data_IF_105241408870
#
_entry.id   IF_105241408870
#
_cell.length_a   1.000
_cell.length_b   1.000
_cell.length_c   1.000
_cell.angle_alpha   90.00
_cell.angle_beta   90.00
_cell.angle_gamma   90.00
#
_symmetry.space_group_name_H-M   'P 1'
#
loop_
_entity.id
_entity.type
_entity.pdbx_description
1 polymer ?
#
# COMPACT_ATOMS: atom_id res chain seq x y z
N UNK A 1 -4.40 -17.02 -5.98
CA UNK A 1 -5.06 -16.05 -6.16
C UNK A 1 -4.90 -15.25 -4.43
N UNK A 2 -4.85 -13.67 -4.16
CA UNK A 2 -4.46 -13.12 -2.99
C UNK A 2 -5.84 -13.00 -2.32
N UNK A 3 -5.68 -13.23 -1.01
CA UNK A 3 -7.32 -12.93 -0.35
C UNK A 3 -6.63 -11.61 0.42
N UNK A 4 -7.85 -10.50 0.64
CA UNK A 4 -7.80 -9.53 0.88
C UNK A 4 -7.69 -9.90 2.67
N UNK A 5 -7.25 -8.83 3.17
CA UNK A 5 -7.04 -8.75 4.76
C UNK A 5 -6.53 -7.38 4.94
N UNK A 6 -7.19 -6.72 5.97
CA UNK A 6 -6.69 -5.76 7.33
C UNK A 6 -6.38 -6.51 8.15
N UNK A 7 -5.74 -5.45 8.85
CA UNK A 7 -4.41 -5.60 10.13
C UNK A 7 -4.47 -4.31 10.95
N UNK A 8 -4.67 -4.57 12.27
CA UNK A 8 -4.12 -3.01 12.82
C UNK A 8 -2.79 -3.08 13.04
N UNK A 9 -2.51 -2.18 13.09
CA UNK A 9 -1.09 -1.58 13.56
C UNK A 9 -0.86 -0.84 14.74
N UNK A 10 -0.29 -2.36 15.96
CA UNK A 10 -0.40 -1.80 17.07
C UNK A 10 1.26 -1.45 17.59
N UNK A 11 1.55 -0.71 18.37
CA UNK A 11 2.76 -0.20 18.74
C UNK A 11 2.91 -0.91 20.20
N UNK A 12 4.27 -1.91 19.80
CA UNK A 12 5.01 -3.09 20.90
C UNK A 12 4.84 -2.19 22.21
N UNK A 13 5.31 -0.80 22.19
CA UNK A 13 5.86 -0.31 23.83
C UNK A 13 4.35 -0.61 24.37
N UNK A 14 3.37 0.22 24.07
CA UNK A 14 2.11 0.25 24.78
C UNK A 14 1.10 -0.29 24.75
N UNK A 15 1.29 -1.01 23.13
CA UNK A 15 -0.43 -2.24 23.09
C UNK A 15 -1.01 -1.58 22.42
N UNK A 16 -0.89 -0.38 22.22
CA UNK A 16 -2.17 0.45 21.39
C UNK A 16 -2.25 0.53 20.07
N UNK A 17 -3.42 0.74 19.11
CA UNK A 17 -3.75 0.56 17.92
C UNK A 17 -3.63 1.96 17.48
N UNK A 18 -2.12 2.34 16.69
CA UNK A 18 -1.84 3.36 15.90
C UNK A 18 -2.14 3.40 14.62
N UNK A 19 -2.52 2.53 13.62
CA UNK A 19 -3.18 2.53 12.51
C UNK A 19 -3.75 0.92 12.11
N UNK A 20 -3.82 1.07 10.91
CA UNK A 20 -4.61 -0.05 10.01
C UNK A 20 -3.61 0.24 8.48
N UNK A 21 -3.57 -1.58 7.89
CA UNK A 21 -3.08 -1.53 6.79
C UNK A 21 -3.97 -2.83 6.10
N UNK A 22 -4.06 -2.70 5.42
CA UNK A 22 -4.62 -3.44 4.36
C UNK A 22 -4.32 -3.63 2.67
N UNK A 23 -4.69 -5.01 2.36
CA UNK A 23 -4.74 -5.01 0.43
C UNK A 23 -6.25 -5.60 0.20
N UNK A 24 -6.76 -4.83 -0.50
CA UNK A 24 -8.12 -5.32 -1.26
C UNK A 24 -8.27 -5.51 -2.55
N UNK A 25 -8.92 -6.40 -3.40
CA UNK A 25 -8.99 -6.18 -4.66
C UNK A 25 -9.65 -5.07 -4.79
N UNK A 26 -9.30 -4.30 -5.85
CA UNK A 26 -10.26 -2.84 -6.80
C UNK A 26 -10.37 -3.15 -7.73
N UNK A 27 -11.60 -2.50 -8.74
CA UNK A 27 -11.56 -2.29 -10.01
C UNK A 27 -11.52 -1.34 -10.90
N UNK A 28 -10.51 -0.80 -11.02
CA UNK A 28 -9.98 0.25 -11.61
C UNK A 28 -10.82 0.42 -13.04
N UNK A 29 -11.37 1.62 -13.46
CA UNK A 29 -11.99 1.62 -14.95
C UNK A 29 -12.88 0.66 -15.08
N UNK A 30 -13.27 0.07 -14.03
CA UNK A 30 -14.48 -0.77 -14.22
C UNK A 30 -14.26 -2.07 -15.18
N UNK A 31 -12.74 -2.45 -15.00
CA UNK A 31 -12.37 -3.58 -16.19
C UNK A 31 -11.37 -4.09 -15.54
N UNK A 32 -10.10 -3.91 -14.86
CA UNK A 32 -8.78 -4.29 -14.48
C UNK A 32 -9.55 -4.77 -12.72
N UNK A 33 -9.16 -5.87 -12.47
CA UNK A 33 -8.88 -6.29 -11.24
C UNK A 33 -7.77 -5.92 -10.52
N UNK A 34 -7.20 -5.44 -9.74
CA UNK A 34 -6.26 -5.23 -9.18
C UNK A 34 -6.20 -5.68 -7.86
N UNK A 35 -4.70 -5.93 -7.01
CA UNK A 35 -5.19 -6.02 -5.15
C UNK A 35 -4.40 -4.42 -5.12
N UNK A 36 -5.02 -3.61 -4.14
CA UNK A 36 -4.35 -2.36 -3.80
C UNK A 36 -3.77 -2.48 -2.58
N UNK A 37 -2.57 -1.58 -1.97
CA UNK A 37 -2.19 -1.76 -0.58
C UNK A 37 -2.93 -0.19 -0.25
N UNK A 38 -3.17 -0.07 1.41
CA UNK A 38 -3.63 1.24 1.66
C UNK A 38 -3.26 1.22 3.17
N UNK A 39 -2.81 2.20 3.91
CA UNK A 39 -2.57 2.28 4.95
C UNK A 39 -3.11 3.47 5.50
N UNK A 40 -3.57 3.50 6.98
CA UNK A 40 -3.67 4.99 7.84
C UNK A 40 -2.77 5.03 9.03
N UNK A 41 -1.98 5.90 9.28
CA UNK A 41 -1.24 6.40 10.35
C UNK A 41 -1.70 7.02 11.00
N UNK A 42 -1.89 7.32 12.49
CA UNK A 42 -2.54 8.16 13.26
C UNK A 42 -1.19 9.57 13.24
N UNK A 43 -1.39 10.60 13.02
CA UNK A 43 -0.54 11.91 13.06
C UNK A 43 0.56 11.87 14.23
N UNK A 44 0.10 11.72 15.21
CA UNK A 44 0.95 11.14 15.95
C UNK A 44 2.19 9.99 15.88
N UNK A 45 2.15 9.40 15.26
CA UNK A 45 2.92 8.42 15.23
C UNK A 45 3.59 8.35 13.63
N UNK A 46 3.21 8.98 12.95
CA UNK A 46 4.35 9.07 11.69
C UNK A 46 5.65 9.89 11.79
N UNK A 47 6.70 9.32 10.95
CA UNK A 47 7.57 9.54 10.82
C UNK A 47 8.39 9.04 11.78
N UNK A 48 8.29 7.88 11.86
CA UNK A 48 9.01 6.91 13.23
C UNK A 48 9.49 5.52 12.25
N UNK A 49 8.73 5.00 11.05
CA UNK A 49 9.25 4.24 10.93
C UNK A 49 7.94 2.97 10.63
N UNK A 50 7.10 3.30 11.37
CA UNK A 50 5.83 2.60 11.48
C UNK A 50 5.22 2.04 10.33
N UNK A 51 5.24 2.56 9.57
CA UNK A 51 4.44 2.70 7.69
C UNK A 51 5.52 1.79 7.40
N UNK A 52 6.78 1.98 7.22
CA UNK A 52 7.61 1.14 6.43
C UNK A 52 7.56 -0.29 7.02
N UNK A 53 7.87 -0.45 8.25
CA UNK A 53 7.81 -2.06 8.89
C UNK A 53 6.19 -2.47 8.67
N UNK A 54 5.23 -2.01 9.00
CA UNK A 54 3.85 -2.59 8.72
C UNK A 54 3.76 -2.91 7.53
N UNK A 55 4.24 -2.07 6.29
CA UNK A 55 3.98 -2.57 4.41
C UNK A 55 5.21 -3.46 4.19
N UNK A 56 6.28 -3.45 4.99
CA UNK A 56 6.84 -4.38 4.53
C UNK A 56 6.45 -6.22 5.27
N UNK A 57 5.82 -5.91 6.06
CA UNK A 57 5.32 -7.23 6.40
C UNK A 57 3.77 -7.63 5.97
N UNK A 58 3.14 -7.10 5.41
CA UNK A 58 2.22 -6.90 4.61
C UNK A 58 2.48 -7.40 2.94
N UNK A 59 3.62 -6.90 2.64
CA UNK A 59 4.11 -7.32 1.42
C UNK A 59 4.56 -8.95 1.60
N UNK A 60 5.50 -9.50 2.81
CA UNK A 60 5.57 -10.50 2.47
C UNK A 60 4.63 -11.69 3.14
N UNK A 61 3.24 -10.63 3.58
CA UNK A 61 2.17 -11.83 3.48
C UNK A 61 1.39 -12.16 2.14
N UNK A 62 1.38 -10.92 1.66
CA UNK A 62 1.08 -10.95 0.14
C UNK A 62 0.97 -12.08 -0.78
N UNK A 63 2.92 -11.69 -0.66
CA UNK A 63 3.95 -12.96 -1.56
C UNK A 63 3.44 -14.42 -1.02
N UNK A 64 3.34 -14.92 0.33
CA UNK A 64 2.84 -15.83 0.75
C UNK A 64 1.52 -16.28 0.16
N UNK A 65 0.68 -15.46 0.00
CA UNK A 65 -0.38 -15.47 -0.63
C UNK A 65 -0.31 -16.13 -1.89
N UNK A 66 0.66 -15.71 -2.45
CA UNK A 66 0.19 -15.85 -3.98
C UNK A 66 0.11 -14.73 -4.88
N UNK A 67 0.64 -13.23 -4.13
CA UNK A 67 0.08 -12.33 -4.87
C UNK A 67 1.70 -11.88 -5.58
N UNK A 68 1.06 -11.47 -7.26
CA UNK A 68 2.09 -11.44 -8.00
C UNK A 68 2.77 -9.89 -8.02
N UNK A 69 1.25 -9.08 -7.89
CA UNK A 69 1.66 -7.42 -8.74
C UNK A 69 0.72 -7.14 -7.34
N UNK A 70 1.16 -5.85 -6.45
CA UNK A 70 0.51 -4.67 -5.27
C UNK A 70 0.69 -3.30 -5.99
N UNK A 71 -0.82 -2.91 -6.10
CA UNK A 71 -0.31 -1.43 -6.50
C UNK A 71 -0.55 -0.34 -5.82
N UNK A 72 -0.70 0.83 -5.45
CA UNK A 72 -0.89 1.83 -4.79
C UNK A 72 -1.54 2.90 -5.47
N UNK A 73 -1.98 4.01 -5.14
CA UNK A 73 -2.62 4.98 -5.86
C UNK A 73 -2.13 6.13 -5.06
N UNK A 74 -1.27 7.28 -5.46
CA UNK A 74 -0.34 7.97 -4.13
C UNK A 74 -0.73 9.95 -5.32
N UNK A 75 -1.44 10.54 -4.00
CA UNK A 75 -1.39 11.71 -4.96
C UNK A 75 -0.43 12.33 -5.24
N UNK A 76 0.13 13.04 -6.46
CA UNK A 76 1.65 13.59 -6.71
C UNK A 76 2.18 14.57 -5.14
N UNK A 77 1.77 14.94 -4.83
CA UNK A 77 2.05 16.06 -3.52
C UNK A 77 2.32 15.16 -2.21
N UNK A 78 1.94 13.96 -2.29
CA UNK A 78 2.52 13.46 -1.28
C UNK A 78 3.74 12.97 -1.55
N UNK A 79 4.21 14.03 -0.90
CA UNK A 79 5.89 13.05 -0.83
C UNK A 79 6.38 12.10 0.36
N UNK A 80 5.84 12.06 1.53
CA UNK A 80 5.93 10.56 2.44
C UNK A 80 5.56 9.34 1.93
N UNK A 81 4.22 9.54 1.04
CA UNK A 81 3.35 8.45 0.73
C UNK A 81 4.53 7.52 -0.58
N UNK A 82 5.08 8.81 -1.36
CA UNK A 82 6.14 8.47 -2.51
C UNK A 82 7.21 8.10 -1.80
N UNK A 83 7.90 8.67 -0.96
CA UNK A 83 9.13 8.18 -0.70
C UNK A 83 9.17 7.10 0.01
N UNK A 84 8.05 6.75 0.80
CA UNK A 84 7.86 5.21 1.54
C UNK A 84 7.25 3.72 -0.06
N UNK A 85 6.86 4.26 -0.99
CA UNK A 85 6.08 3.34 -1.46
C UNK A 85 7.83 2.80 -2.60
N UNK A 86 8.45 4.11 -2.72
CA UNK A 86 9.75 3.51 -3.70
C UNK A 86 10.95 2.82 -2.29
N UNK A 87 11.09 3.54 -1.45
CA UNK A 87 11.80 2.31 -0.15
C UNK A 87 11.55 1.42 -0.50
N UNK A 88 10.23 0.94 -0.53
CA UNK A 88 9.73 -0.71 -0.21
C UNK A 88 9.51 -1.49 -1.78
N UNK A 89 10.21 -0.84 -2.46
CA UNK A 89 9.98 -1.00 -3.87
C UNK A 89 8.82 -0.98 -5.20
N UNK A 90 8.14 -0.18 -4.74
CA UNK A 90 7.38 0.28 -6.07
C UNK A 90 8.04 1.12 -7.28
N UNK A 91 7.24 0.84 -7.84
CA UNK A 91 7.71 1.81 -9.04
C UNK A 91 6.76 2.24 -9.80
N UNK A 92 6.65 3.97 -10.06
CA UNK A 92 5.47 4.46 -10.65
C UNK A 92 5.62 3.79 -12.35
N UNK A 93 4.00 3.63 -12.39
CA UNK A 93 3.59 2.99 -13.75
C UNK A 93 2.89 4.09 -14.81
N UNK A 94 2.98 3.83 -15.96
CA UNK A 94 1.85 4.99 -16.70
C UNK A 94 0.68 4.76 -17.03
N UNK A 95 -0.19 4.69 -16.25
CA UNK A 95 -1.20 4.07 -15.79
C UNK A 95 -2.28 5.09 -15.84
N UNK A 96 -3.05 4.84 -16.26
CA UNK A 96 -4.25 6.43 -16.38
C UNK A 96 -5.78 5.52 -15.33
N UNK A 97 -6.14 6.63 -14.03
CA UNK A 97 -7.62 6.19 -13.67
C UNK A 97 -8.10 7.31 -14.06
N UNK A 98 -9.59 6.81 -14.94
CA UNK A 98 -10.54 7.70 -15.02
C UNK A 98 -10.92 8.81 -13.89
N UNK A 99 -11.38 8.23 -13.12
CA UNK A 99 -11.97 8.71 -11.87
C UNK A 99 -11.17 9.57 -11.24
N UNK A 100 -9.69 9.79 -11.47
CA UNK A 100 -9.16 9.75 -10.20
C UNK A 100 -8.28 11.33 -10.77
N UNK A 101 -8.44 11.59 -12.08
CA UNK A 101 -7.61 12.89 -12.69
C UNK A 101 -6.44 12.43 -12.93
N UNK A 102 -5.65 13.69 -13.06
CA UNK A 102 -4.15 13.94 -13.09
C UNK A 102 -3.22 13.90 -11.74
N UNK A 103 -3.31 14.33 -10.88
CA UNK A 103 -2.66 14.36 -9.75
C UNK A 103 -2.60 13.24 -9.05
N UNK A 104 -3.34 12.14 -9.04
CA UNK A 104 -3.15 10.53 -9.17
C UNK A 104 -2.60 9.70 -9.50
N UNK A 105 -0.88 9.56 -8.97
CA UNK A 105 -0.07 8.38 -10.14
C UNK A 105 -0.24 6.98 -9.23
N UNK A 106 0.03 5.80 -10.15
CA UNK A 106 -0.09 4.37 -9.58
C UNK A 106 1.02 3.98 -9.91
N UNK A 107 1.55 3.25 -8.59
CA UNK A 107 2.77 2.61 -7.95
C UNK A 107 2.60 1.09 -8.11
N UNK A 108 3.62 0.30 -8.49
CA UNK A 108 3.65 -1.42 -8.75
C UNK A 108 4.59 -2.11 -7.59
N UNK A 109 4.28 -3.06 -7.12
CA UNK A 109 5.41 -3.77 -6.58
C UNK A 109 5.09 -5.01 -7.16
N UNK A 110 6.24 -5.65 -7.59
CA UNK A 110 6.19 -6.84 -8.50
C UNK A 110 6.62 -7.77 -7.28
N UNK A 111 6.10 -9.07 -7.07
CA UNK A 111 6.03 -9.89 -5.60
C UNK A 111 6.85 -10.67 -6.35
N UNK A 112 8.30 -11.36 -5.56
CA UNK A 112 9.34 -12.31 -5.57
C UNK A 112 8.25 -13.57 -5.59
N UNK A 113 9.18 -14.16 -6.61
CA UNK A 113 8.02 -15.84 -6.82
C UNK A 113 9.59 -16.93 -6.22
#
# INVERSE_FOLDING_TARGET
MCDMGFWAIVEKKTGKMIGRIGIEPKMWNGRNSVVELGYLIDSDYRRQGYALEACRAVLEEAEKRGARHLYCRIHSANLPSVNLARKLGFEKIDYHLEEEGNDINVYRYICNQ
#
